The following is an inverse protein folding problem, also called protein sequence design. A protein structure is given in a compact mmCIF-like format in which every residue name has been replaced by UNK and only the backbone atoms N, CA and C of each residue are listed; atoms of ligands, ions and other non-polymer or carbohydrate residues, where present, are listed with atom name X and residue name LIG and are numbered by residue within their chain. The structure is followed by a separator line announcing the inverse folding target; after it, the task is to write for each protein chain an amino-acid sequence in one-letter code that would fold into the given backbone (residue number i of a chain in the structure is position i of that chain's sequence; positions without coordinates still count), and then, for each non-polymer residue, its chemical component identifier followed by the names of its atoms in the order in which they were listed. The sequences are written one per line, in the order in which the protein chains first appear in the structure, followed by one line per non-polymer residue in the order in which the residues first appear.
data_IF_209954001786
#
_entry.id   IF_209954001786
#
_cell.length_a   1.000
_cell.length_b   1.000
_cell.length_c   1.000
_cell.angle_alpha   90.00
_cell.angle_beta   90.00
_cell.angle_gamma   90.00
#
_symmetry.space_group_name_H-M   'P 1'
#
loop_
_entity.id
_entity.type
_entity.pdbx_description
1 polymer ?
#
# COMPACT_ATOMS: atom_id res chain seq x y z
N UNK A 1 -13.26 -29.20 -10.47
CA UNK A 1 -13.93 -27.95 -9.94
C UNK A 1 -12.54 -26.98 -9.58
N UNK A 2 -12.27 -26.43 -10.61
CA UNK A 2 -11.79 -24.73 -10.28
C UNK A 2 -12.74 -23.46 -10.01
N UNK A 3 -12.50 -22.97 -8.79
CA UNK A 3 -13.43 -21.70 -8.98
C UNK A 3 -12.46 -20.65 -8.59
N UNK A 4 -13.29 -19.54 -9.70
CA UNK A 4 -12.70 -18.33 -9.42
C UNK A 4 -13.90 -17.13 -9.00
N UNK A 5 -13.46 -16.86 -7.88
CA UNK A 5 -14.16 -15.59 -7.21
C UNK A 5 -13.86 -14.22 -7.98
N UNK A 6 -14.69 -13.63 -8.17
CA UNK A 6 -14.69 -11.75 -8.47
C UNK A 6 -15.31 -11.42 -7.49
N UNK A 7 -14.38 -10.18 -6.53
CA UNK A 7 -15.19 -9.40 -5.62
C UNK A 7 -14.14 -7.87 -5.74
N UNK A 8 -15.33 -7.08 -5.44
CA UNK A 8 -14.68 -5.68 -4.79
C UNK A 8 -13.90 -5.83 -3.52
N UNK A 9 -12.37 -5.11 -3.09
CA UNK A 9 -12.01 -5.02 -1.98
C UNK A 9 -12.70 -4.84 -0.77
N UNK A 10 -13.65 -4.18 -0.55
CA UNK A 10 -14.49 -4.34 0.72
C UNK A 10 -15.33 -5.51 1.05
N UNK A 11 -15.16 -6.48 -0.26
CA UNK A 11 -16.09 -7.44 -0.02
C UNK A 11 -14.90 -8.97 0.22
N UNK A 12 -13.83 -8.82 0.52
CA UNK A 12 -13.09 -9.59 0.53
C UNK A 12 -12.98 -10.76 2.03
N UNK A 13 -13.44 -10.05 2.81
CA UNK A 13 -14.10 -10.88 3.82
C UNK A 13 -15.21 -12.10 3.67
N UNK A 14 -15.67 -11.62 2.59
CA UNK A 14 -17.25 -12.18 2.51
C UNK A 14 -16.34 -13.69 1.14
N UNK A 15 -15.29 -13.23 0.08
CA UNK A 15 -14.96 -13.87 -0.76
C UNK A 15 -13.78 -14.91 0.06
N UNK A 16 -13.39 -14.55 0.97
CA UNK A 16 -12.12 -15.22 1.85
C UNK A 16 -13.10 -16.84 2.27
N UNK A 17 -14.49 -16.23 2.99
CA UNK A 17 -15.33 -16.97 3.49
C UNK A 17 -15.64 -18.00 2.66
N UNK A 18 -16.39 -17.66 1.34
CA UNK A 18 -16.24 -18.48 0.59
C UNK A 18 -15.50 -19.58 -0.04
N UNK A 19 -14.06 -19.04 -0.15
CA UNK A 19 -13.23 -19.74 -0.19
C UNK A 19 -12.69 -20.70 0.51
N UNK A 20 -13.18 -20.53 1.87
CA UNK A 20 -12.75 -21.19 2.75
C UNK A 20 -13.78 -22.84 2.84
N UNK A 21 -15.54 -22.06 3.06
CA UNK A 21 -16.54 -23.22 2.39
C UNK A 21 -16.08 -23.91 1.54
N UNK A 22 -16.04 -23.24 0.34
CA UNK A 22 -15.98 -24.42 -1.34
C UNK A 22 -14.41 -24.98 -1.19
N UNK A 23 -13.02 -24.71 -0.06
CA UNK A 23 -11.97 -25.54 -0.26
C UNK A 23 -11.92 -26.72 0.55
N UNK A 24 -13.10 -26.51 1.47
CA UNK A 24 -13.96 -27.31 2.75
C UNK A 24 -14.46 -28.25 1.76
N UNK A 25 -14.70 -28.36 0.62
CA UNK A 25 -16.17 -28.90 0.26
C UNK A 25 -14.90 -29.72 -0.91
N UNK A 26 -13.20 -29.80 -0.93
CA UNK A 26 -12.45 -30.27 -2.00
C UNK A 26 -12.21 -29.44 -3.51
N UNK A 27 -12.63 -28.14 -3.20
CA UNK A 27 -12.74 -27.46 -4.69
C UNK A 27 -11.33 -26.67 -4.80
N UNK A 28 -10.43 -26.21 -5.41
CA UNK A 28 -9.58 -25.39 -5.66
C UNK A 28 -10.16 -24.20 -6.31
N UNK A 29 -9.91 -23.21 -5.20
CA UNK A 29 -10.80 -21.55 -5.09
C UNK A 29 -9.63 -20.56 -5.73
N UNK A 30 -9.48 -19.70 -6.59
CA UNK A 30 -8.80 -18.88 -6.63
C UNK A 30 -9.95 -17.20 -6.55
N UNK A 31 -9.16 -16.89 -5.38
CA UNK A 31 -9.84 -15.63 -5.43
C UNK A 31 -9.41 -13.97 -6.69
N UNK A 32 -9.52 -13.28 -6.69
CA UNK A 32 -8.89 -11.88 -7.84
C UNK A 32 -8.71 -10.93 -6.32
N UNK A 33 -7.60 -10.91 -6.47
CA UNK A 33 -6.68 -10.23 -5.01
C UNK A 33 -7.11 -8.85 -5.46
N UNK A 34 -8.25 -8.17 -6.18
CA UNK A 34 -8.25 -6.69 -6.51
C UNK A 34 -6.96 -5.79 -6.78
N UNK A 35 -5.85 -6.69 -7.17
CA UNK A 35 -4.70 -5.34 -7.07
C UNK A 35 -4.11 -5.56 -8.06
N UNK A 36 -3.16 -5.37 -9.31
CA UNK A 36 -2.30 -5.42 -10.09
C UNK A 36 -0.68 -5.94 -9.60
N UNK A 37 -0.67 -6.79 -9.47
CA UNK A 37 0.59 -7.62 -9.44
C UNK A 37 1.61 -8.15 -10.34
N UNK A 38 2.21 -6.84 -10.86
CA UNK A 38 3.28 -6.85 -12.52
C UNK A 38 2.57 -6.50 -13.58
N UNK A 39 3.17 -6.88 -14.47
CA UNK A 39 3.08 -6.53 -16.23
C UNK A 39 1.77 -7.53 -16.71
N UNK A 40 2.37 -8.54 -16.43
CA UNK A 40 1.39 -9.65 -16.52
C UNK A 40 0.28 -10.03 -15.96
N UNK A 41 -0.04 -9.53 -14.82
CA UNK A 41 -1.17 -9.62 -13.68
C UNK A 41 -2.65 -10.33 -14.29
N UNK A 42 -2.82 -9.30 -15.11
CA UNK A 42 -4.32 -9.45 -15.40
C UNK A 42 -4.31 -10.70 -16.89
N UNK A 43 -3.25 -11.00 -17.56
CA UNK A 43 -2.80 -12.14 -18.33
C UNK A 43 -3.51 -13.68 -17.53
N UNK A 44 -2.54 -13.24 -15.93
CA UNK A 44 -2.65 -14.03 -15.16
C UNK A 44 -4.78 -14.75 -14.69
N UNK A 45 -5.17 -13.29 -14.30
CA UNK A 45 -6.41 -13.18 -13.90
C UNK A 45 -7.24 -13.94 -15.40
N UNK A 46 -7.18 -13.53 -16.51
CA UNK A 46 -7.84 -14.28 -17.51
C UNK A 46 -7.52 -15.49 -17.91
N UNK A 47 -6.33 -15.92 -17.54
CA UNK A 47 -6.30 -17.51 -17.35
C UNK A 47 -6.79 -18.55 -16.24
N UNK A 48 -6.97 -17.61 -15.34
CA UNK A 48 -7.79 -18.47 -14.21
C UNK A 48 -9.06 -18.31 -14.73
N UNK A 49 -10.05 -17.28 -15.10
CA UNK A 49 -11.20 -17.37 -15.64
C UNK A 49 -11.58 -18.12 -16.58
N UNK A 50 -10.55 -18.10 -17.53
CA UNK A 50 -10.20 -19.23 -18.55
C UNK A 50 -10.15 -21.10 -18.24
N UNK A 51 -10.02 -20.90 -17.05
CA UNK A 51 -9.62 -22.46 -16.67
C UNK A 51 -10.55 -22.82 -15.50
N UNK A 52 -11.91 -21.90 -15.31
CA UNK A 52 -12.19 -22.38 -14.28
C UNK A 52 -13.92 -22.87 -14.64
N UNK A 53 -14.24 -23.75 -13.81
CA UNK A 53 -15.05 -24.43 -14.04
C UNK A 53 -16.71 -23.80 -13.09
N UNK A 54 -16.41 -22.50 -12.78
CA UNK A 54 -17.63 -22.23 -12.13
C UNK A 54 -17.01 -20.31 -11.71
N UNK A 55 -17.47 -19.89 -12.18
CA UNK A 55 -17.19 -18.01 -11.52
C UNK A 55 -18.69 -17.48 -10.53
N UNK A 56 -17.37 -17.35 -9.53
CA UNK A 56 -18.58 -16.35 -8.49
C UNK A 56 -18.46 -14.84 -8.57
N UNK A 57 -19.67 -14.13 -8.95
CA UNK A 57 -19.58 -13.08 -8.80
C UNK A 57 -20.08 -12.32 -7.40
N UNK A 58 -19.78 -12.30 -6.42
CA UNK A 58 -19.62 -11.32 -5.25
C UNK A 58 -20.81 -9.90 -5.92
N UNK A 59 -21.87 -10.24 -5.81
CA UNK A 59 -22.41 -8.62 -5.97
C UNK A 59 -22.59 -7.97 -4.59
N UNK A 60 -21.70 -6.47 -5.34
CA UNK A 60 -22.29 -5.42 -3.70
C UNK A 60 -22.30 -4.11 -4.84
N UNK A 61 -22.54 -2.93 -4.07
CA UNK A 61 -22.93 -1.98 -4.80
C UNK A 61 -21.36 -1.22 -5.57
N UNK A 62 -20.13 -1.89 -4.79
CA UNK A 62 -18.83 -1.65 -4.88
C UNK A 62 -18.12 -2.89 -6.22
N UNK A 63 -19.25 -3.91 -6.77
CA UNK A 63 -18.17 -4.50 -7.52
C UNK A 63 -19.06 -4.15 -8.56
N UNK A 64 -20.19 -3.70 -8.58
CA UNK A 64 -20.78 -3.23 -9.92
C UNK A 64 -19.86 -1.60 -10.29
N UNK A 65 -20.04 -1.40 -9.81
CA UNK A 65 -18.93 -0.04 -10.24
C UNK A 65 -17.36 -0.41 -10.41
N UNK A 66 -16.53 -1.80 -9.91
CA UNK A 66 -15.44 -1.82 -9.90
C UNK A 66 -15.29 -2.52 -11.46
N UNK A 67 -14.51 -1.62 -12.14
CA UNK A 67 -14.82 -2.55 -13.71
C UNK A 67 -13.74 -3.30 -14.12
N UNK A 68 -12.66 -3.30 -13.44
CA UNK A 68 -11.74 -4.96 -13.25
C UNK A 68 -13.11 -6.15 -13.28
N UNK A 69 -13.74 -6.02 -11.91
CA UNK A 69 -15.02 -6.59 -11.78
C UNK A 69 -15.70 -7.11 -12.84
N UNK A 70 -16.00 -6.08 -13.20
CA UNK A 70 -17.11 -5.86 -14.46
C UNK A 70 -16.36 -6.53 -16.14
N UNK A 71 -15.18 -6.17 -16.38
CA UNK A 71 -14.18 -6.88 -17.25
C UNK A 71 -14.71 -8.58 -16.93
N UNK A 72 -14.25 -8.86 -15.78
CA UNK A 72 -13.75 -9.96 -15.16
C UNK A 72 -15.39 -10.74 -15.69
N UNK A 73 -16.17 -10.24 -15.34
CA UNK A 73 -17.43 -10.81 -15.36
C UNK A 73 -18.30 -10.93 -16.62
N UNK A 74 -18.00 -10.16 -17.51
CA UNK A 74 -18.38 -10.16 -19.34
C UNK A 74 -17.42 -10.67 -19.32
N UNK A 75 -16.06 -11.14 -19.07
CA UNK A 75 -14.88 -12.49 -20.18
C UNK A 75 -15.83 -13.92 -19.63
N UNK A 76 -16.20 -13.96 -18.43
CA UNK A 76 -16.94 -15.44 -18.06
C UNK A 76 -18.09 -15.26 -18.63
N UNK A 77 -18.49 -14.18 -18.65
CA UNK A 77 -20.05 -14.52 -20.09
C UNK A 77 -19.50 -15.05 -21.18
N UNK A 78 -18.74 -14.26 -22.00
CA UNK A 78 -17.81 -14.55 -23.37
C UNK A 78 -18.15 -16.14 -23.10
N UNK A 79 -16.72 -16.43 -22.33
CA UNK A 79 -16.25 -17.82 -22.37
C UNK A 79 -17.51 -19.00 -21.67
N UNK A 80 -18.56 -18.23 -21.54
CA UNK A 80 -20.04 -19.44 -20.98
C UNK A 80 -19.48 -20.23 -20.02
N UNK A 81 -18.44 -19.18 -19.09
CA UNK A 81 -18.56 -19.73 -17.91
C UNK A 81 -20.12 -20.09 -16.74
N UNK A 82 -20.07 -20.97 -16.31
CA UNK A 82 -21.84 -20.75 -14.93
C UNK A 82 -21.40 -20.00 -14.46
N UNK A 83 -22.07 -18.96 -14.11
CA UNK A 83 -22.21 -18.05 -12.83
C UNK A 83 -22.96 -17.93 -11.89
N UNK A 84 -22.18 -17.97 -10.83
CA UNK A 84 -23.24 -18.78 -8.83
C UNK A 84 -22.79 -16.93 -8.82
N UNK A 85 -24.31 -15.66 -8.47
CA UNK A 85 -24.25 -14.93 -8.13
C UNK A 85 -23.77 -14.69 -6.39
N UNK A 86 -23.23 -14.43 -5.91
CA UNK A 86 -23.25 -14.23 -4.60
C UNK A 86 -23.83 -12.48 -3.95
N UNK A 87 -25.01 -12.92 -3.42
CA UNK A 87 -25.49 -11.16 -3.05
C UNK A 87 -25.41 -11.02 -1.29
N UNK A 88 -24.28 -10.06 -1.36
CA UNK A 88 -23.92 -9.59 -0.02
C UNK A 88 -24.39 -8.83 0.62
N UNK A 89 -25.56 -7.82 0.00
CA UNK A 89 -26.25 -6.92 0.48
C UNK A 89 -27.77 -7.05 -0.03
N UNK A 90 -28.48 -6.71 0.49
CA UNK A 90 -30.14 -6.59 -0.11
C UNK A 90 -30.31 -5.26 -0.56
N UNK A 91 -30.08 -5.98 -2.43
CA UNK A 91 -30.10 -5.33 -3.23
C UNK A 91 -30.69 -6.12 -4.38
N UNK A 92 -31.61 -4.92 -5.50
CA UNK A 92 -31.78 -5.75 -6.35
C UNK A 92 -30.60 -6.44 -7.66
N UNK A 93 -31.31 -7.48 -8.12
CA UNK A 93 -30.35 -8.19 -8.73
C UNK A 93 -29.86 -7.31 -10.25
N UNK A 94 -29.04 -7.11 -10.70
CA UNK A 94 -28.69 -6.57 -11.80
C UNK A 94 -29.58 -7.35 -13.23
N UNK A 95 -30.05 -6.45 -14.06
CA UNK A 95 -30.44 -7.58 -15.20
C UNK A 95 -29.38 -8.07 -16.01
N UNK A 96 -27.90 -7.96 -16.65
CA UNK A 96 -27.15 -8.47 -16.67
C UNK A 96 -26.81 -9.57 -15.86
N UNK A 97 -27.18 -10.10 -14.32
CA UNK A 97 -27.38 -10.98 -13.94
C UNK A 97 -28.32 -11.73 -13.56
N UNK A 98 -29.98 -11.62 -14.43
CA UNK A 98 -30.52 -12.39 -14.50
C UNK A 98 -30.45 -13.54 -14.46
N UNK A 99 -31.07 -15.01 -14.47
CA UNK A 99 -31.04 -16.03 -14.58
C UNK A 99 -29.83 -16.75 -14.04
N UNK A 100 -28.73 -16.00 -13.54
CA UNK A 100 -27.80 -16.95 -12.96
C UNK A 100 -28.05 -17.54 -11.48
N UNK A 101 -27.12 -18.64 -11.24
CA UNK A 101 -27.72 -19.15 -9.75
C UNK A 101 -27.51 -17.71 -9.20
N UNK A 102 -28.36 -17.73 -7.97
CA UNK A 102 -28.23 -16.84 -6.83
C UNK A 102 -28.00 -17.80 -5.02
N UNK A 103 -27.13 -17.80 -4.94
CA UNK A 103 -26.82 -17.46 -3.19
C UNK A 103 -26.25 -16.32 -2.41
N UNK A 104 -27.01 -16.80 -1.31
CA UNK A 104 -27.19 -15.49 -0.55
C UNK A 104 -26.85 -15.90 1.44
N UNK A 105 -25.21 -15.38 1.34
CA UNK A 105 -24.82 -15.57 2.93
C UNK A 105 -25.52 -15.65 3.58
N UNK A 106 -26.34 -14.40 4.28
CA UNK A 106 -26.87 -13.76 4.85
C UNK A 106 -28.36 -14.39 5.42
N UNK A 107 -29.37 -15.15 4.01
CA UNK A 107 -29.87 -15.94 4.39
C UNK A 107 -29.74 -17.40 4.92
N UNK A 108 -28.21 -18.23 4.32
CA UNK A 108 -28.21 -19.16 4.20
C UNK A 108 -27.83 -19.06 5.92
N UNK A 109 -27.07 -17.84 6.84
CA UNK A 109 -26.83 -18.58 8.02
C UNK A 109 -26.35 -19.99 8.45
N UNK A 110 -25.98 -20.84 9.61
CA UNK A 110 -25.54 -21.85 9.64
C UNK A 110 -25.61 -22.61 8.63
N UNK A 111 -26.51 -22.94 8.07
CA UNK A 111 -26.42 -23.59 6.84
C UNK A 111 -26.09 -23.50 5.52
N UNK A 112 -24.94 -22.63 5.83
CA UNK A 112 -23.91 -21.90 4.49
C UNK A 112 -23.20 -22.43 3.52
N UNK A 113 -22.75 -23.66 4.43
CA UNK A 113 -21.85 -24.60 3.15
C UNK A 113 -22.91 -25.45 2.29
N UNK A 114 -24.06 -26.33 3.45
CA UNK A 114 -25.04 -27.06 2.78
C UNK A 114 -25.51 -26.30 1.33
N UNK A 115 -25.88 -24.84 1.86
CA UNK A 115 -26.27 -24.39 0.83
C UNK A 115 -25.59 -24.08 -0.31
N UNK A 116 -24.67 -23.45 0.30
CA UNK A 116 -23.84 -22.97 -1.31
C UNK A 116 -22.99 -24.43 -2.04
N UNK A 117 -23.47 -25.80 -1.32
CA UNK A 117 -23.01 -26.73 -2.48
C UNK A 117 -24.44 -27.14 -2.78
N UNK A 118 -25.51 -26.79 -2.64
CA UNK A 118 -26.75 -27.24 -2.98
C UNK A 118 -26.72 -25.93 -4.80
N UNK A 119 -26.30 -24.56 -4.25
CA UNK A 119 -26.74 -24.02 -5.55
C UNK A 119 -25.28 -24.29 -6.38
N UNK A 120 -23.82 -24.48 -5.74
CA UNK A 120 -23.36 -25.47 -6.83
C UNK A 120 -23.26 -26.43 -7.80
N UNK A 121 -24.52 -27.26 -6.89
CA UNK A 121 -24.94 -28.25 -7.83
C UNK A 121 -25.94 -28.02 -9.00
N UNK A 122 -26.59 -26.81 -8.98
CA UNK A 122 -27.21 -26.15 -9.47
C UNK A 122 -26.80 -26.04 -11.11
N UNK A 123 -25.82 -25.12 -10.66
CA UNK A 123 -24.83 -24.64 -12.34
C UNK A 123 -24.88 -25.88 -13.52
N UNK A 124 -24.73 -25.50 -14.56
CA UNK A 124 -24.52 -25.78 -15.78
C UNK A 124 -23.40 -26.34 -15.44
N UNK A 125 -23.07 -27.99 -16.18
CA UNK A 125 -21.34 -28.03 -16.39
C UNK A 125 -20.75 -26.90 -17.14
N UNK A 126 -19.34 -26.54 -17.01
CA UNK A 126 -18.46 -25.94 -17.85
C UNK A 126 -18.11 -26.24 -19.25
N UNK A 127 -19.01 -25.42 -20.13
CA UNK A 127 -18.52 -25.52 -21.63
C UNK A 127 -16.69 -25.72 -21.75
N UNK A 128 -16.32 -27.15 -22.57
CA UNK A 128 -15.29 -26.65 -23.11
C UNK A 128 -14.80 -25.55 -23.41
N UNK A 129 -13.84 -25.26 -23.02
CA UNK A 129 -13.14 -23.62 -23.76
C UNK A 129 -13.30 -23.56 -25.40
N UNK A 130 -13.98 -22.30 -26.09
CA UNK A 130 -14.02 -22.38 -27.59
C UNK A 130 -12.97 -22.72 -28.75
N UNK A 131 -13.27 -23.65 -29.19
CA UNK A 131 -11.76 -23.45 -30.41
C UNK A 131 -11.46 -22.18 -30.70
N UNK A 132 -12.13 -20.89 -30.60
CA UNK A 132 -11.51 -19.47 -30.58
C UNK A 132 -12.22 -18.94 -29.39
N UNK A 133 -10.75 -18.81 -28.60
CA UNK A 133 -10.90 -17.99 -27.35
C UNK A 133 -11.70 -17.10 -27.64
N UNK A 134 -12.63 -16.21 -26.88
CA UNK A 134 -12.99 -14.89 -27.08
C UNK A 134 -11.99 -14.24 -26.74
N UNK A 135 -11.82 -13.18 -27.76
CA UNK A 135 -10.82 -11.70 -27.35
C UNK A 135 -11.03 -11.39 -26.01
N UNK A 136 -9.54 -11.66 -25.61
CA UNK A 136 -9.31 -11.31 -24.10
C UNK A 136 -8.98 -9.44 -23.92
N UNK A 137 -9.92 -9.56 -22.78
CA UNK A 137 -10.69 -7.87 -22.48
C UNK A 137 -9.03 -7.32 -22.73
N UNK A 138 -9.39 -5.85 -22.70
CA UNK A 138 -8.04 -5.07 -22.41
C UNK A 138 -8.39 -4.70 -20.69
N UNK A 139 -6.84 -4.74 -20.02
CA UNK A 139 -7.05 -4.17 -18.56
C UNK A 139 -7.62 -2.84 -18.60
N UNK A 140 -8.88 -2.53 -17.45
CA UNK A 140 -9.89 -2.17 -17.53
C UNK A 140 -9.68 -0.40 -16.89
N UNK A 141 -8.41 -0.47 -15.96
CA UNK A 141 -8.42 1.19 -15.43
C UNK A 141 -7.67 1.54 -15.39
N UNK A 142 -6.24 1.42 -16.06
CA UNK A 142 -5.07 2.26 -16.33
C UNK A 142 -4.05 1.76 -17.06
N UNK A 143 -4.39 1.50 -18.25
CA UNK A 143 -3.41 0.75 -19.22
C UNK A 143 -2.57 1.70 -19.97
N UNK A 144 -3.63 2.54 -20.25
CA UNK A 144 -2.85 3.54 -21.12
C UNK A 144 -1.85 4.24 -20.25
N UNK A 145 -1.90 4.36 -19.10
CA UNK A 145 -0.88 5.10 -17.92
C UNK A 145 0.32 4.11 -17.87
N UNK A 146 0.07 2.76 -17.15
CA UNK A 146 0.77 1.74 -17.54
C UNK A 146 1.38 1.19 -18.32
N UNK A 147 1.73 0.96 -19.95
CA UNK A 147 2.36 1.18 -20.69
C UNK A 147 2.67 2.28 -21.07
N UNK A 148 2.40 3.70 -20.86
CA UNK A 148 3.27 5.04 -21.04
C UNK A 148 3.90 4.86 -19.95
N UNK A 149 3.66 4.73 -18.68
CA UNK A 149 4.94 3.97 -17.79
C UNK A 149 6.16 3.20 -17.88
N UNK A 150 5.82 2.04 -19.37
CA UNK A 150 6.85 1.11 -19.40
C UNK A 150 7.60 1.65 -20.76
N UNK A 151 7.05 2.61 -21.63
CA UNK A 151 8.39 3.27 -22.24
C UNK A 151 9.29 3.90 -22.49
N UNK A 152 10.39 3.54 -22.59
CA UNK A 152 12.00 3.62 -22.52
C UNK A 152 11.91 5.26 -21.80
N UNK A 153 10.85 6.00 -22.65
CA UNK A 153 11.15 7.12 -22.40
C UNK A 153 9.99 8.20 -22.29
N UNK A 154 9.50 8.73 -21.61
CA UNK A 154 8.47 9.84 -21.57
C UNK A 154 8.50 11.12 -21.55
N UNK A 155 8.04 11.81 -23.02
CA UNK A 155 8.56 13.25 -22.35
C UNK A 155 7.61 14.15 -21.60
N UNK A 156 8.67 15.57 -21.43
CA UNK A 156 7.68 16.23 -20.14
C UNK A 156 6.04 16.65 -20.02
N UNK A 157 5.86 17.05 -21.82
CA UNK A 157 4.46 16.87 -22.18
C UNK A 157 3.53 15.91 -21.51
N UNK A 158 3.86 14.82 -21.66
CA UNK A 158 3.04 13.45 -21.16
C UNK A 158 3.26 13.46 -19.67
N UNK A 159 4.70 13.66 -18.93
CA UNK A 159 4.19 13.62 -17.82
C UNK A 159 3.53 14.36 -17.07
N UNK A 160 3.60 15.87 -17.43
CA UNK A 160 2.79 16.33 -16.78
C UNK A 160 1.39 15.98 -16.95
N UNK A 161 0.60 15.61 -18.19
CA UNK A 161 -0.65 15.53 -18.49
C UNK A 161 -0.92 14.79 -17.57
N UNK A 162 -0.02 12.97 -17.71
CA UNK A 162 -0.34 11.88 -16.66
C UNK A 162 -0.74 12.21 -15.34
N UNK A 163 0.34 13.76 -14.66
CA UNK A 163 0.39 13.59 -13.28
C UNK A 163 -1.02 14.16 -12.93
N UNK A 164 -1.29 15.36 -14.04
CA UNK A 164 -2.71 15.67 -13.69
C UNK A 164 -3.51 15.25 -13.77
N UNK A 165 -3.83 13.82 -14.57
CA UNK A 165 -5.27 13.09 -14.62
C UNK A 165 -4.74 11.91 -13.56
N UNK A 166 -4.07 11.83 -13.56
CA UNK A 166 -3.67 10.98 -12.15
C UNK A 166 -4.05 11.79 -10.70
N UNK A 167 -3.82 13.14 -10.93
CA UNK A 167 -4.12 13.83 -9.69
C UNK A 167 -5.93 14.06 -9.87
N UNK A 168 -6.29 14.03 -10.79
CA UNK A 168 -7.96 14.42 -10.63
C UNK A 168 -8.51 12.71 -10.11
N UNK A 169 -8.26 11.91 -11.12
CA UNK A 169 -8.79 10.71 -10.01
C UNK A 169 -8.61 9.94 -9.05
N UNK A 170 -7.12 10.52 -8.49
CA UNK A 170 -6.76 10.21 -7.01
C UNK A 170 -7.86 10.90 -5.46
N UNK A 171 -8.83 11.95 -6.46
CA UNK A 171 -9.95 12.18 -5.85
C UNK A 171 -11.66 11.06 -5.58
N UNK A 172 -10.99 10.40 -6.22
CA UNK A 172 -12.20 9.26 -6.39
C UNK A 172 -11.91 8.12 -5.18
N UNK A 173 -12.58 7.71 -4.73
CA UNK A 173 -12.47 6.35 -3.65
C UNK A 173 -11.91 5.20 -4.06
N UNK A 174 -12.63 4.87 -5.46
CA UNK A 174 -12.98 3.96 -6.22
C UNK A 174 -11.56 3.74 -6.77
N UNK A 175 -10.80 4.61 -7.35
CA UNK A 175 -9.55 4.97 -7.95
C UNK A 175 -8.08 5.17 -7.32
N UNK A 176 -8.40 5.47 -6.12
CA UNK A 176 -7.52 6.34 -5.07
C UNK A 176 -6.24 5.05 -4.90
N UNK A 177 -6.54 4.05 -4.75
CA UNK A 177 -5.53 2.67 -4.82
C UNK A 177 -4.51 2.77 -5.83
N UNK A 178 -5.47 2.81 -6.53
CA UNK A 178 -4.86 1.93 -8.13
C UNK A 178 -3.80 3.10 -8.28
N UNK A 179 -3.97 4.85 -8.65
CA UNK A 179 -4.05 5.82 -9.15
C UNK A 179 -2.70 6.19 -8.49
N UNK A 180 -2.62 5.82 -7.01
CA UNK A 180 -1.64 6.19 -5.87
C UNK A 180 -0.25 4.61 -6.37
N UNK A 181 -0.25 3.24 -6.64
CA UNK A 181 0.63 2.83 -7.46
C UNK A 181 1.20 3.33 -8.69
N UNK A 182 0.08 3.71 -9.00
CA UNK A 182 0.96 4.82 -10.93
C UNK A 182 1.70 5.86 -10.36
N UNK A 183 1.41 6.97 -9.41
CA UNK A 183 2.40 7.59 -8.71
C UNK A 183 3.45 7.42 -8.30
N UNK A 184 3.53 6.58 -7.63
CA UNK A 184 5.22 5.53 -7.15
C UNK A 184 5.53 4.74 -8.19
N UNK A 185 4.70 4.15 -9.38
CA UNK A 185 6.15 3.94 -10.36
C UNK A 185 5.90 4.94 -11.59
N UNK A 186 5.46 5.94 -11.65
CA UNK A 186 5.86 7.35 -12.21
C UNK A 186 7.29 8.30 -11.72
N UNK A 187 7.43 8.16 -9.95
CA UNK A 187 8.25 8.82 -8.94
C UNK A 187 9.45 8.04 -9.63
N UNK A 188 9.15 6.58 -9.96
CA UNK A 188 10.58 5.56 -9.32
C UNK A 188 11.46 5.53 -10.95
N UNK A 189 10.67 6.43 -12.43
CA UNK A 189 11.37 6.33 -13.52
C UNK A 189 12.72 7.56 -13.17
N UNK A 190 13.76 6.96 -14.26
CA UNK A 190 14.83 7.58 -13.73
C UNK A 190 14.83 9.28 -15.32
N UNK A 191 13.88 9.60 -15.66
CA UNK A 191 13.63 10.38 -16.69
C UNK A 191 12.32 11.61 -16.25
N UNK A 192 12.17 11.15 -15.11
CA UNK A 192 11.34 12.42 -14.60
C UNK A 192 11.48 13.91 -14.60
N UNK A 193 10.86 14.67 -15.37
CA UNK A 193 11.23 15.94 -15.12
C UNK A 193 11.46 16.65 -13.70
N UNK A 194 12.23 17.41 -13.36
CA UNK A 194 12.60 18.29 -12.17
C UNK A 194 10.99 18.86 -11.58
N UNK A 195 10.20 19.27 -12.42
CA UNK A 195 9.34 20.28 -11.86
C UNK A 195 8.08 19.00 -11.75
N UNK A 196 7.93 17.87 -12.42
CA UNK A 196 7.08 16.34 -12.13
C UNK A 196 7.42 15.83 -11.22
N UNK A 197 8.99 15.96 -10.99
CA UNK A 197 9.07 15.24 -9.59
C UNK A 197 9.00 15.93 -8.29
N UNK A 198 8.93 17.25 -8.15
CA UNK A 198 8.85 17.82 -7.21
C UNK A 198 6.86 17.93 -6.62
N UNK A 199 6.56 17.85 -7.59
CA UNK A 199 5.23 17.69 -7.06
C UNK A 199 4.99 16.42 -6.95
N UNK A 200 5.88 15.21 -7.28
CA UNK A 200 5.63 13.82 -6.75
C UNK A 200 5.78 13.67 -5.45
N UNK A 201 6.89 14.66 -4.92
CA UNK A 201 7.55 14.17 -4.05
C UNK A 201 6.33 15.42 -3.06
N UNK A 202 5.69 16.06 -3.12
CA UNK A 202 4.46 16.84 -2.34
C UNK A 202 3.26 16.12 -2.41
N UNK A 203 3.33 14.87 -3.47
CA UNK A 203 1.81 13.79 -3.52
C UNK A 203 1.82 12.85 -2.43
N UNK A 204 2.98 12.40 -2.59
CA UNK A 204 3.86 11.50 -1.64
C UNK A 204 4.81 11.65 -0.71
N UNK A 205 4.23 12.65 -0.04
CA UNK A 205 5.23 13.14 1.32
C UNK A 205 4.22 12.35 2.35
N UNK A 206 4.79 11.50 3.35
CA UNK A 206 4.93 10.67 4.23
C UNK A 206 3.64 11.88 4.78
N UNK A 207 2.55 10.67 5.12
CA UNK A 207 1.59 10.90 6.03
C UNK A 207 0.63 9.89 6.46
N UNK A 208 -0.30 10.03 7.19
CA UNK A 208 -1.37 9.16 7.23
C UNK A 208 -2.18 9.19 6.13
N UNK A 209 -2.87 7.99 5.50
CA UNK A 209 -3.30 8.10 3.67
C UNK A 209 -4.91 6.94 4.48
N UNK A 210 -5.87 7.47 3.72
CA UNK A 210 -6.51 5.95 3.35
C UNK A 210 -5.95 4.84 3.23
N UNK A 211 -6.65 3.39 4.08
CA UNK A 211 -5.76 2.11 4.04
C UNK A 211 -6.31 1.60 2.49
N UNK A 212 -5.32 1.22 1.39
CA UNK A 212 -4.92 0.95 -0.04
C UNK A 212 -5.67 -0.43 -0.03
N UNK A 213 -6.41 -1.20 1.46
CA UNK A 213 -6.87 -2.42 1.36
C UNK A 213 -8.40 -2.27 1.59
N UNK A 214 -8.58 -1.16 2.42
CA UNK A 214 -9.86 -1.13 3.15
C UNK A 214 -10.06 -1.25 4.47
N UNK A 215 -9.14 -2.10 5.33
CA UNK A 215 -9.34 -2.89 6.12
C UNK A 215 -9.36 -1.80 7.45
N UNK A 216 -8.61 -0.69 7.20
CA UNK A 216 -8.98 0.22 8.54
C UNK A 216 -8.84 1.50 8.29
N UNK A 217 -9.06 2.64 8.87
CA UNK A 217 -9.56 3.74 7.88
C UNK A 217 -8.70 4.47 7.57
N UNK A 218 -7.02 4.65 8.25
CA UNK A 218 -5.95 4.64 7.82
C UNK A 218 -4.97 3.88 7.83
N UNK A 219 -3.81 4.14 6.90
CA UNK A 219 -3.11 3.34 7.22
C UNK A 219 -1.65 4.17 6.57
N UNK A 220 -0.53 4.32 7.45
CA UNK A 220 0.93 5.40 7.45
C UNK A 220 1.33 4.70 6.00
N UNK A 221 1.72 5.91 5.65
CA UNK A 221 2.47 5.92 4.63
C UNK A 221 3.61 6.82 4.92
N UNK A 222 5.20 5.78 4.59
CA UNK A 222 6.73 6.69 5.36
C UNK A 222 6.97 7.43 3.65
N UNK A 223 6.51 7.83 3.39
CA UNK A 223 7.51 8.27 1.88
C UNK A 223 7.27 7.24 0.65
N UNK A 224 7.83 5.60 0.98
CA UNK A 224 8.25 5.24 -0.01
C UNK A 224 7.49 3.78 0.18
N UNK A 225 6.94 3.35 1.51
CA UNK A 225 5.79 1.90 1.33
C UNK A 225 4.73 2.35 1.84
N UNK A 226 3.85 1.47 2.27
CA UNK A 226 2.52 1.28 3.79
C UNK A 226 3.18 0.52 4.78
N UNK A 227 3.18 1.14 5.89
CA UNK A 227 3.72 0.60 6.93
C UNK A 227 2.57 -0.18 8.01
N UNK A 228 3.27 -0.82 9.01
CA UNK A 228 2.02 -1.51 10.05
C UNK A 228 1.55 -0.79 10.74
N UNK A 229 1.41 0.49 11.05
CA UNK A 229 0.97 1.52 11.33
C UNK A 229 -0.34 2.11 10.70
N UNK A 230 -1.52 1.61 11.35
CA UNK A 230 -3.07 2.20 11.30
C UNK A 230 -3.33 2.70 12.48
N UNK A 231 -4.60 3.40 12.04
CA UNK A 231 -5.25 4.52 12.71
C UNK A 231 -6.55 3.97 11.93
N UNK A 232 -7.50 3.70 13.20
CA UNK A 232 -8.97 3.27 13.42
C UNK A 232 -9.56 4.61 14.85
N UNK A 233 -10.59 4.95 14.88
CA UNK A 233 -11.65 5.81 15.46
C UNK A 233 -10.85 6.90 16.40
N UNK A 234 -9.90 7.37 15.53
CA UNK A 234 -8.87 8.42 15.86
C UNK A 234 -7.85 8.20 16.95
N UNK A 235 -7.41 6.40 16.63
CA UNK A 235 -6.62 5.65 18.04
C UNK A 235 -5.30 5.33 17.02
N UNK A 236 -4.15 5.43 17.00
CA UNK A 236 -3.12 4.53 16.41
C UNK A 236 -2.78 3.47 16.67
N UNK A 237 -2.39 2.27 16.14
CA UNK A 237 -2.03 1.06 16.57
C UNK A 237 -1.16 0.44 15.42
N UNK A 238 -0.77 -0.63 15.74
CA UNK A 238 0.59 -1.09 14.87
C UNK A 238 -0.06 -2.98 14.93
N UNK A 239 -0.41 -3.22 13.68
CA UNK A 239 -0.99 -4.38 12.88
C UNK A 239 0.25 -5.54 12.52
N UNK A 240 0.93 -5.94 13.35
CA UNK A 240 1.86 -6.50 13.53
C UNK A 240 1.58 -8.33 12.34
N UNK A 241 -0.10 -8.63 12.34
CA UNK A 241 -0.37 -10.21 12.06
C UNK A 241 -0.34 -9.94 10.76
N UNK A 242 -0.28 -8.72 10.08
CA UNK A 242 -0.97 -8.73 8.74
C UNK A 242 0.58 -7.61 7.74
N UNK A 243 0.62 -8.61 6.82
CA UNK A 243 1.86 -7.58 5.56
C UNK A 243 1.25 -6.39 5.62
N UNK A 244 1.78 -4.96 5.45
CA UNK A 244 1.18 -3.47 5.11
C UNK A 244 0.82 -4.00 3.79
N UNK A 245 0.08 -3.37 2.66
CA UNK A 245 -0.19 -3.66 1.37
C UNK A 245 1.09 -3.71 0.60
N UNK A 246 0.92 -4.41 -0.33
CA UNK A 246 2.47 -4.23 -1.33
C UNK A 246 2.17 -3.28 -2.19
N UNK A 247 2.59 -1.66 -1.40
CA UNK A 247 3.35 -0.34 -2.46
C UNK A 247 4.43 -1.24 -3.05
N UNK A 248 4.80 -2.14 -4.19
CA UNK A 248 5.44 -2.26 -5.65
C UNK A 248 6.95 -2.11 -4.77
N UNK A 249 7.16 -3.69 -4.52
CA UNK A 249 8.26 -4.32 -4.68
C UNK A 249 8.22 -4.19 -5.86
N UNK A 250 8.74 -4.17 -7.04
CA UNK A 250 9.84 -4.76 -8.01
C UNK A 250 10.76 -3.77 -7.38
N UNK A 251 12.08 -4.81 -7.26
CA UNK A 251 12.56 -5.76 -8.47
C UNK A 251 13.32 -6.90 -7.67
N UNK A 252 13.41 -7.76 -8.68
CA UNK A 252 14.62 -8.80 -8.49
C UNK A 252 15.87 -8.22 -7.89
N UNK A 253 16.15 -8.94 -6.87
CA UNK A 253 17.57 -8.59 -6.46
C UNK A 253 18.24 -9.28 -7.50
N UNK A 254 19.11 -8.44 -8.38
CA UNK A 254 20.15 -8.74 -9.25
C UNK A 254 21.81 -8.32 -8.10
N UNK A 255 21.85 -9.20 -7.62
CA UNK A 255 23.16 -8.86 -6.88
C UNK A 255 24.58 -8.91 -8.02
N UNK A 256 25.58 -7.86 -7.45
CA UNK A 256 27.33 -8.03 -7.05
C UNK A 256 27.51 -6.77 -8.16
N UNK A 257 29.30 -6.52 -8.45
CA UNK A 257 29.87 -6.70 -7.11
C UNK A 257 30.53 -5.06 -6.88
N UNK A 258 30.93 -4.96 -5.33
CA UNK A 258 32.16 -4.05 -5.03
C UNK A 258 33.18 -3.75 -5.28
N UNK A 259 33.55 -2.41 -5.26
CA UNK A 259 35.26 -1.86 -5.67
C UNK A 259 35.02 -0.58 -4.94
N UNK A 260 35.82 -0.99 -4.12
CA UNK A 260 36.88 -0.28 -3.28
C UNK A 260 37.04 1.84 -3.33
N UNK A 261 37.62 2.32 -2.27
CA UNK A 261 37.39 3.74 -1.73
C UNK A 261 38.53 4.38 -1.93
N UNK A 262 38.20 5.61 -1.99
CA UNK A 262 39.16 7.13 -1.63
C UNK A 262 38.28 8.72 -1.43
N UNK A 263 38.69 9.19 -0.75
CA UNK A 263 39.80 9.60 0.14
C UNK A 263 40.00 10.94 0.91
N UNK A 264 39.64 10.94 2.04
CA UNK A 264 39.27 12.44 2.91
C UNK A 264 40.24 13.41 2.11
N UNK A 265 39.68 14.78 2.98
CA UNK A 265 40.40 15.55 2.71
C UNK A 265 39.51 16.75 4.01
N UNK A 266 39.85 16.63 5.27
CA UNK A 266 39.88 17.60 6.47
C UNK A 266 40.28 19.32 5.64
N UNK A 267 39.65 19.96 6.17
CA UNK A 267 40.17 21.76 6.90
C UNK A 267 38.95 22.51 7.41
N UNK A 268 38.98 22.47 9.08
CA UNK A 268 39.15 23.30 9.72
C UNK A 268 39.04 24.60 9.86
N UNK A 269 38.01 25.02 11.58
CA UNK A 269 38.04 25.83 12.33
C UNK A 269 38.02 27.81 11.35
N UNK A 270 36.70 28.21 12.11
CA UNK A 270 37.28 29.15 13.41
C UNK A 270 35.89 29.89 14.23
N UNK A 271 35.26 29.56 14.93
CA UNK A 271 35.36 30.46 16.09
C UNK A 271 34.95 31.63 16.29
N UNK A 272 33.65 31.50 17.84
CA UNK A 272 34.03 32.67 18.38
C UNK A 272 32.44 34.10 18.01
N UNK A 273 31.49 34.18 18.72
CA UNK A 273 31.23 34.25 20.17
C UNK A 273 30.22 35.36 20.43
N UNK A 274 29.73 35.42 21.30
CA UNK A 274 28.06 36.53 22.20
C UNK A 274 27.23 36.23 22.87
N UNK A 275 27.84 36.25 23.94
CA UNK A 275 26.39 36.10 25.02
C UNK A 275 25.72 37.56 24.89
N UNK A 276 24.29 37.82 25.75
CA UNK A 276 23.72 38.75 26.41
C UNK A 276 22.51 38.88 25.82
N UNK A 277 21.11 38.41 26.57
CA UNK A 277 20.31 38.41 28.08
C UNK A 277 19.34 39.52 27.69
N UNK A 278 18.27 38.97 28.30
CA UNK A 278 17.07 39.40 28.95
C UNK A 278 16.12 40.54 28.23
N UNK A 279 14.49 40.01 28.30
CA UNK A 279 13.66 41.02 27.92
C UNK A 279 12.25 39.79 28.44
N UNK A 280 11.88 40.25 29.64
CA UNK A 280 10.54 39.73 30.32
C UNK A 280 9.42 40.24 29.77
N UNK A 281 8.23 39.76 29.24
CA UNK A 281 7.36 40.23 29.70
C UNK A 281 5.92 39.35 29.78
N UNK A 282 5.32 39.52 31.12
CA UNK A 282 4.48 38.34 31.45
C UNK A 282 3.56 38.70 31.00
N UNK A 283 2.76 37.23 30.38
CA UNK A 283 1.53 37.09 30.93
C UNK A 283 0.60 35.80 30.97
N UNK A 284 0.56 35.87 32.11
CA UNK A 284 -0.19 34.33 33.14
C UNK A 284 -1.04 34.23 32.37
N UNK A 285 -0.99 32.77 31.86
CA UNK A 285 -2.71 32.58 31.44
C UNK A 285 -2.01 31.07 32.05
N UNK A 286 -2.84 30.41 32.98
CA UNK A 286 -3.20 29.10 33.48
C UNK A 286 -2.27 28.19 33.81
N UNK A 287 -1.88 27.42 34.98
CA UNK A 287 -1.47 26.58 35.75
C UNK A 287 -2.67 24.95 34.76
N UNK A 288 -2.27 24.50 34.37
CA UNK A 288 -1.60 23.41 33.72
C UNK A 288 -0.68 22.92 32.89
N UNK A 289 0.18 22.29 33.18
CA UNK A 289 0.80 21.60 32.40
C UNK A 289 0.66 21.23 31.31
N UNK A 290 0.59 21.71 29.87
CA UNK A 290 0.46 20.77 28.61
C UNK A 290 1.56 20.18 28.23
N UNK A 291 2.32 18.91 27.95
CA UNK A 291 2.94 18.60 27.15
C UNK A 291 2.61 16.88 26.66
N UNK A 292 1.76 16.46 25.70
CA UNK A 292 1.76 15.35 25.55
C UNK A 292 2.91 14.32 25.21
N UNK A 293 3.25 13.25 26.21
CA UNK A 293 5.02 12.90 25.59
C UNK A 293 4.57 12.16 24.40
N UNK A 294 5.40 12.26 23.08
CA UNK A 294 4.75 12.01 21.93
C UNK A 294 5.06 10.64 21.79
N UNK A 295 4.16 9.57 21.60
CA UNK A 295 3.78 8.22 21.85
C UNK A 295 5.70 7.78 21.25
N UNK A 296 6.13 6.46 21.74
CA UNK A 296 7.52 5.96 20.87
C UNK A 296 7.26 6.01 19.46
N UNK A 297 6.19 5.36 19.13
CA UNK A 297 5.52 5.43 17.83
C UNK A 297 5.71 6.76 16.49
N UNK A 298 5.06 7.98 17.32
CA UNK A 298 5.77 9.20 16.35
C UNK A 298 6.63 9.89 16.92
N UNK A 299 7.80 9.35 17.47
CA UNK A 299 9.81 9.78 16.96
C UNK A 299 9.79 8.82 16.34
N UNK A 300 9.48 7.47 16.06
CA UNK A 300 10.05 6.44 15.11
C UNK A 300 9.26 6.51 13.65
N UNK A 301 8.55 7.23 13.59
CA UNK A 301 7.96 8.02 12.49
C UNK A 301 8.41 9.50 12.01
N UNK A 302 8.36 10.20 12.78
CA UNK A 302 9.45 11.38 12.95
C UNK A 302 10.84 11.33 12.56
N UNK A 303 11.05 10.15 12.97
CA UNK A 303 13.16 9.98 12.59
C UNK A 303 13.09 8.75 11.25
N UNK A 304 12.13 8.38 10.71
CA UNK A 304 11.79 8.19 9.34
C UNK A 304 12.06 9.08 8.25
N UNK A 305 10.61 9.53 8.63
CA UNK A 305 10.55 10.45 7.39
C UNK A 305 11.43 11.64 7.85
N UNK A 306 11.65 12.36 8.48
CA UNK A 306 12.92 13.43 8.37
C UNK A 306 14.15 12.38 7.35
N UNK A 307 14.74 11.84 7.27
CA UNK A 307 15.83 11.11 6.90
C UNK A 307 15.28 10.75 5.27
N UNK A 308 14.01 10.04 5.46
CA UNK A 308 13.54 9.84 3.87
C UNK A 308 13.62 11.47 3.32
N UNK A 309 12.93 12.76 3.73
CA UNK A 309 12.84 13.87 3.12
C UNK A 309 13.99 14.60 3.42
N UNK A 310 15.48 14.10 3.97
CA UNK A 310 16.07 14.58 4.23
C UNK A 310 16.53 16.59 5.66
N UNK A 311 15.52 15.97 6.31
CA UNK A 311 14.90 17.51 7.28
C UNK A 311 16.12 17.33 8.20
N UNK A 312 16.91 17.75 8.08
CA UNK A 312 17.97 17.72 9.47
C UNK A 312 17.36 18.65 10.92
N UNK A 313 16.10 19.70 10.52
CA UNK A 313 15.70 19.97 11.60
C UNK A 313 15.05 18.98 12.34
N UNK A 314 14.07 18.68 11.83
CA UNK A 314 12.81 17.50 11.99
C UNK A 314 13.61 16.38 13.32
N UNK A 315 14.84 15.81 12.33
CA UNK A 315 16.09 14.86 12.75
C UNK A 315 16.36 15.46 14.42
N UNK A 316 17.18 15.77 14.37
CA UNK A 316 17.71 17.37 15.27
C UNK A 316 16.11 16.69 16.54
N UNK A 317 14.61 17.41 16.47
CA UNK A 317 13.85 17.40 17.39
C UNK A 317 13.63 16.06 17.65
N UNK A 318 14.12 14.59 16.61
CA UNK A 318 13.59 13.07 17.38
C UNK A 318 14.80 12.58 17.77
N UNK A 319 16.10 12.95 17.81
CA UNK A 319 17.59 12.19 18.17
C UNK A 319 18.29 12.74 19.68
N UNK A 320 19.00 12.09 20.57
CA UNK A 320 19.24 12.23 21.29
C UNK A 320 20.28 13.25 21.20
N UNK A 321 19.65 14.08 22.72
CA UNK A 321 20.87 15.43 22.73
C UNK A 321 22.40 15.55 22.39
N UNK A 322 22.71 14.06 22.77
CA UNK A 322 23.92 14.18 22.63
C UNK A 322 24.80 14.03 20.83
N UNK A 323 23.53 13.44 19.87
CA UNK A 323 24.02 13.43 18.75
C UNK A 323 23.09 14.28 18.02
N UNK A 324 22.84 15.69 18.45
CA UNK A 324 21.51 16.57 18.05
C UNK A 324 23.10 17.56 16.21
N UNK A 325 24.31 17.79 17.02
CA UNK A 325 24.83 18.30 16.49
C UNK A 325 25.88 17.41 14.63
N UNK A 326 25.69 16.28 15.18
CA UNK A 326 25.78 15.10 14.06
C UNK A 326 24.86 13.98 13.95
N UNK A 327 23.65 14.52 13.41
CA UNK A 327 22.62 13.80 13.22
C UNK A 327 22.53 13.83 11.99
N UNK A 328 22.74 14.47 11.34
CA UNK A 328 23.29 14.75 9.50
C UNK A 328 24.44 13.78 9.61
N UNK A 329 25.87 13.41 10.04
CA UNK A 329 26.83 12.85 9.81
C UNK A 329 26.03 11.39 10.54
N UNK A 330 25.49 10.98 11.48
CA UNK A 330 25.20 9.79 11.97
C UNK A 330 23.84 9.48 11.03
N UNK A 331 23.28 9.88 10.65
CA UNK A 331 21.57 9.41 10.46
C UNK A 331 21.33 9.47 8.65
N UNK A 332 21.52 10.63 8.23
CA UNK A 332 21.66 10.99 6.40
C UNK A 332 23.22 10.71 5.84
N UNK A 333 24.22 10.45 6.27
CA UNK A 333 25.17 9.97 5.67
C UNK A 333 25.23 8.36 5.24
N UNK A 334 25.57 8.10 4.18
CA UNK A 334 25.18 7.15 3.43
C UNK A 334 24.35 7.32 1.95
N UNK A 335 23.26 7.93 2.19
CA UNK A 335 22.56 8.42 1.07
C UNK A 335 21.49 7.27 1.01
N UNK A 336 20.75 6.44 2.40
CA UNK A 336 20.02 5.95 2.79
C UNK A 336 18.28 5.89 2.73
N UNK A 337 17.33 5.35 2.08
CA UNK A 337 16.03 5.51 2.46
C UNK A 337 15.33 4.29 3.43
N UNK A 338 14.54 4.45 4.12
CA UNK A 338 14.09 3.85 5.40
C UNK A 338 12.54 3.63 5.29
N UNK A 339 12.38 1.96 5.43
CA UNK A 339 10.87 1.61 5.75
C UNK A 339 10.52 1.52 6.55
N UNK A 340 9.34 1.89 7.57
CA UNK A 340 9.08 1.78 9.11
C UNK A 340 8.84 0.12 9.23
N UNK A 341 8.93 -0.88 9.35
CA UNK A 341 8.49 -2.08 9.63
C UNK A 341 8.12 -2.61 10.66
N UNK A 342 8.09 -2.03 12.26
CA UNK A 342 7.91 -2.44 13.18
C UNK A 342 7.86 -1.47 13.99
N UNK A 343 6.99 -0.85 15.34
CA UNK A 343 7.18 -0.07 16.30
C UNK A 343 6.79 -1.21 17.65
N UNK A 344 8.03 -1.09 18.53
CA UNK A 344 7.75 -2.09 19.69
C UNK A 344 8.45 -1.04 21.07
N UNK A 345 7.31 -0.56 21.28
CA UNK A 345 6.73 0.39 22.32
C UNK A 345 6.46 -0.42 24.04
N UNK A 346 6.75 -1.39 23.87
CA UNK A 346 6.57 -2.44 25.41
C UNK A 346 7.75 -3.38 25.40
N UNK A 347 8.65 -3.47 24.47
CA UNK A 347 10.07 -3.85 25.01
C UNK A 347 10.44 -2.82 25.50
N UNK A 348 12.03 -3.30 26.00
CA UNK A 348 12.63 -2.64 27.08
C UNK A 348 14.46 -2.80 26.41
N UNK A 349 14.77 -1.99 26.13
CA UNK A 349 13.83 -0.51 25.91
C UNK A 349 13.29 -0.50 24.63
N UNK A 350 11.80 0.50 24.71
CA UNK A 350 11.50 0.74 23.38
C UNK A 350 12.20 0.79 21.89
N UNK A 351 11.57 0.29 20.74
CA UNK A 351 12.68 0.30 19.57
C UNK A 351 11.69 0.31 18.61
N UNK A 352 12.60 0.58 17.58
CA UNK A 352 11.52 0.18 16.08
C UNK A 352 12.30 -0.04 15.00
N UNK A 353 12.15 -1.20 14.24
CA UNK A 353 12.99 -1.66 13.00
C UNK A 353 12.18 -1.22 11.83
N UNK A 354 13.63 -0.89 11.06
CA UNK A 354 13.06 -0.16 9.58
C UNK A 354 14.14 -1.03 8.96
N UNK A 355 13.70 -1.05 7.36
CA UNK A 355 14.41 -1.21 6.26
C UNK A 355 15.26 -0.19 5.43
N UNK A 356 16.97 -0.09 5.81
CA UNK A 356 17.31 0.91 5.40
C UNK A 356 17.65 0.23 3.68
N UNK A 357 17.51 1.21 2.77
CA UNK A 357 17.57 0.90 0.98
C UNK A 357 18.90 1.94 0.95
N UNK A 358 19.78 1.77 0.42
CA UNK A 358 21.30 2.31 -0.02
C UNK A 358 20.70 2.66 -1.53
N UNK A 359 20.83 4.27 -1.86
CA UNK A 359 20.17 4.78 -3.05
C UNK A 359 21.46 4.63 -4.13
N UNK A 360 22.68 4.54 -3.92
CA UNK A 360 23.62 4.24 -4.92
C UNK A 360 23.93 2.64 -5.55
N UNK A 361 23.99 1.83 -4.33
CA UNK A 361 24.00 0.20 -4.78
C UNK A 361 22.86 -0.35 -4.53
N UNK A 362 21.26 0.36 -4.10
CA UNK A 362 20.20 -0.57 -4.18
C UNK A 362 20.44 -1.71 -3.30
N UNK A 363 21.39 -2.05 -1.87
CA UNK A 363 21.69 -3.03 -1.55
C UNK A 363 20.61 -2.71 -0.31
N UNK A 364 19.99 -3.74 0.84
CA UNK A 364 19.10 -3.72 1.28
C UNK A 364 19.84 -4.15 2.87
N UNK A 365 19.42 -3.28 3.85
CA UNK A 365 19.54 -4.37 5.55
C UNK A 365 18.15 -3.83 6.47
N UNK A 366 18.44 -4.34 7.35
CA UNK A 366 17.35 -4.37 8.35
C UNK A 366 18.07 -3.66 9.74
N UNK A 367 17.63 -2.85 10.03
CA UNK A 367 18.28 -1.78 11.39
C UNK A 367 17.01 -1.32 12.32
N UNK A 368 17.44 -1.91 13.75
CA UNK A 368 16.71 -1.95 14.62
C UNK A 368 17.25 -0.68 15.29
N UNK A 369 16.88 0.50 16.21
CA UNK A 369 17.09 1.09 17.44
C UNK A 369 15.84 1.33 18.14
N UNK A 370 16.50 1.89 19.63
CA UNK A 370 16.48 1.87 20.62
C UNK A 370 15.97 3.09 20.64
N UNK A 371 14.79 3.27 21.67
CA UNK A 371 14.04 5.02 22.03
C UNK A 371 14.39 4.77 23.30
N UNK A 372 14.89 6.34 24.28
CA UNK A 372 15.28 6.41 24.88
C UNK A 372 14.63 7.69 25.79
N UNK A 373 14.07 7.93 27.00
CA UNK A 373 13.22 8.86 27.64
C UNK A 373 14.51 10.10 27.80
N UNK A 374 14.44 11.04 27.26
CA UNK A 374 15.22 12.43 28.25
C UNK A 374 14.51 13.63 28.12
N UNK A 375 14.55 13.82 28.88
CA UNK A 375 13.30 15.20 29.46
C UNK A 375 11.94 14.84 29.35
N UNK A 376 11.68 14.06 29.26
CA UNK A 376 10.07 13.29 29.20
C UNK A 376 9.86 13.19 27.92
N UNK A 377 10.57 13.07 26.73
CA UNK A 377 10.31 13.07 25.40
C UNK A 377 11.01 11.72 24.98
N UNK A 378 10.70 10.72 23.93
CA UNK A 378 11.01 9.71 23.56
C UNK A 378 11.82 9.92 22.33
N UNK A 379 13.50 10.05 22.27
CA UNK A 379 14.52 10.69 21.28
C UNK A 379 15.09 8.74 20.98
N UNK A 380 15.69 8.86 19.24
CA UNK A 380 16.68 7.62 18.95
C UNK A 380 18.07 7.95 19.04
N UNK A 381 18.84 7.84 19.93
CA UNK A 381 19.86 7.27 19.98
C UNK A 381 20.88 6.61 18.90
N UNK A 382 21.93 6.91 18.67
CA UNK A 382 22.97 6.67 17.68
C UNK A 382 23.65 5.24 18.72
N UNK A 383 23.78 3.93 17.72
CA UNK A 383 24.53 3.06 18.70
C UNK A 383 25.72 3.21 18.97
#
# INVERSE_FOLDING_TARGET
MQVFISHAAPDRAVATRLRADLAAMGRQVTIDGGEPNGPRWWDGVLARIERCEAFLFVLSPTSLRSPGCMAELRYAKQLRRPILTVRTQSMPVPADLAGTGLYDPAIAGADRVRLLRAAMLTLPAAAPPPLSLAPRPLIPYFDGYRAQLEQPKLDRTAQHEMLGELRRRLRDEVDRTAVWSLLVRLRARPDVAPGVAEELEKLLAPGWRPDPEGRVERRYWDGQAWTTLVRHDGREFNERRVPPPEATWSDKAAAAPSAAPRRDRRLRLIAAGGVAVAGVAAAAYFLIDPEPTNPPITTARVFVDAINVQDNNALAGVTCERDHDRSDQLFLAGGFRLTLESVDPDADPPNFTVLATDLGSGGVDRRTYPLVKESGEWRVCAQ
#
